data_IF_470745770891
#
_entry.id   IF_470745770891
#
_cell.length_a   1.000
_cell.length_b   1.000
_cell.length_c   1.000
_cell.angle_alpha   90.00
_cell.angle_beta   90.00
_cell.angle_gamma   90.00
#
_symmetry.space_group_name_H-M   'P 1'
#
loop_
_entity.id
_entity.type
_entity.pdbx_description
1 polymer ?
#
# COMPACT_ATOMS: atom_id res chain seq x y z
N UNK A 1 -8.74 -17.43 -13.64
CA UNK A 1 -9.07 -16.64 -12.59
C UNK A 1 -7.87 -17.70 -11.97
N UNK A 2 -6.92 -17.36 -11.23
CA UNK A 2 -6.29 -18.01 -9.98
C UNK A 2 -7.07 -17.29 -8.92
N UNK A 3 -6.95 -17.87 -7.98
CA UNK A 3 -7.86 -17.94 -6.39
C UNK A 3 -6.19 -17.20 -5.62
N UNK A 4 -6.21 -16.08 -5.09
CA UNK A 4 -4.90 -15.21 -4.28
C UNK A 4 -5.63 -16.15 -2.64
N UNK A 5 -5.12 -17.66 -2.73
CA UNK A 5 -5.08 -17.60 -0.93
C UNK A 5 -3.77 -18.25 -0.18
N UNK A 6 -2.84 -17.22 -0.47
CA UNK A 6 -1.33 -16.96 0.00
C UNK A 6 -1.26 -16.04 -0.81
N UNK A 7 0.02 -14.97 0.44
CA UNK A 7 0.82 -13.74 0.52
C UNK A 7 1.31 -13.82 -1.05
N UNK A 8 0.77 -12.97 -2.31
CA UNK A 8 2.11 -12.70 -3.59
C UNK A 8 2.86 -11.49 -2.89
N UNK A 9 4.17 -11.81 -3.42
CA UNK A 9 5.24 -10.48 -3.16
C UNK A 9 5.79 -10.36 -4.98
N UNK A 10 5.53 -9.11 -5.10
CA UNK A 10 6.31 -8.30 -6.71
C UNK A 10 7.06 -7.55 -6.28
N UNK A 11 7.97 -7.02 -7.14
CA UNK A 11 8.60 -5.92 -7.00
C UNK A 11 8.46 -4.75 -8.23
N UNK A 12 8.12 -3.78 -8.11
CA UNK A 12 7.00 -3.05 -8.65
C UNK A 12 8.24 -1.44 -8.72
N UNK A 13 8.74 -1.03 -9.99
CA UNK A 13 9.40 0.32 -10.18
C UNK A 13 8.56 1.30 -10.53
N UNK A 14 8.49 2.54 -9.62
CA UNK A 14 7.27 3.30 -9.47
C UNK A 14 8.08 4.93 -9.57
N UNK A 15 7.85 6.03 -10.37
CA UNK A 15 8.66 6.79 -10.28
C UNK A 15 9.82 7.08 -9.83
N UNK A 16 11.10 6.04 -10.85
CA UNK A 16 12.72 6.02 -10.54
C UNK A 16 12.54 5.32 -9.16
N UNK A 17 11.60 4.93 -8.06
CA UNK A 17 11.92 4.41 -6.75
C UNK A 17 11.37 2.38 -7.24
N UNK A 18 11.95 1.89 -6.60
CA UNK A 18 11.51 0.07 -6.20
C UNK A 18 11.03 0.18 -4.91
N UNK A 19 9.98 -0.69 -5.30
CA UNK A 19 8.98 -1.18 -3.64
C UNK A 19 8.88 -2.64 -4.23
N UNK A 20 8.69 -2.85 -3.10
CA UNK A 20 7.88 -4.29 -2.59
C UNK A 20 6.34 -4.52 -2.53
N UNK A 21 5.93 -4.63 -3.30
CA UNK A 21 3.89 -5.07 -3.30
C UNK A 21 3.96 -6.67 -2.88
N UNK A 22 3.16 -6.38 -1.28
CA UNK A 22 2.55 -7.97 -1.16
C UNK A 22 1.12 -7.51 -1.30
N UNK A 23 0.14 -8.79 -1.64
CA UNK A 23 -1.02 -9.03 -1.64
C UNK A 23 -1.47 -9.80 -1.60
N UNK A 24 -2.78 -9.73 -0.77
CA UNK A 24 -3.50 -11.22 0.03
C UNK A 24 -4.80 -11.22 -0.12
N UNK A 25 -5.41 -12.15 0.83
CA UNK A 25 -6.58 -12.16 0.43
C UNK A 25 -7.41 -11.21 1.09
N UNK A 26 -6.78 -10.63 2.16
CA UNK A 26 -7.51 -9.42 2.42
C UNK A 26 -7.15 -7.78 2.07
N UNK A 27 -5.80 -7.75 1.62
CA UNK A 27 -5.67 -6.41 1.06
C UNK A 27 -4.09 -6.47 0.34
N UNK A 28 -3.79 -4.97 0.22
CA UNK A 28 -2.31 -5.19 -0.63
C UNK A 28 -1.60 -3.86 1.17
N UNK A 29 -0.30 -4.70 1.07
CA UNK A 29 1.25 -3.80 1.14
C UNK A 29 2.27 -3.24 0.65
N UNK A 30 2.41 -1.79 0.32
CA UNK A 30 3.32 -1.41 -0.73
C UNK A 30 4.46 -0.28 0.16
N UNK A 31 5.45 -1.38 0.20
CA UNK A 31 6.63 -1.17 0.57
C UNK A 31 8.19 -0.42 0.24
N UNK A 32 8.33 0.86 0.16
CA UNK A 32 9.59 1.11 -0.20
C UNK A 32 11.14 -0.13 0.04
N UNK A 33 11.42 -0.44 -1.12
CA UNK A 33 12.91 -1.02 -0.87
C UNK A 33 13.90 -0.69 0.36
N UNK A 34 14.16 -1.78 1.23
CA UNK A 34 15.05 -1.00 2.38
C UNK A 34 13.96 -0.01 3.29
N UNK A 35 12.98 -0.19 3.43
CA UNK A 35 12.03 0.77 4.10
C UNK A 35 10.96 -0.14 5.34
N UNK A 36 11.07 0.04 6.35
CA UNK A 36 9.92 -0.49 7.27
C UNK A 36 8.83 -0.13 7.18
N UNK A 37 8.23 0.90 6.81
CA UNK A 37 7.28 1.63 6.39
C UNK A 37 6.83 1.49 5.04
N UNK A 38 5.37 1.56 5.35
CA UNK A 38 4.69 1.30 3.91
C UNK A 38 3.18 1.30 3.87
N UNK A 39 2.73 1.47 3.00
CA UNK A 39 0.98 2.15 2.89
C UNK A 39 0.41 0.35 3.03
N UNK A 40 -0.46 0.25 3.91
CA UNK A 40 -1.32 -0.71 3.74
C UNK A 40 -2.66 -0.48 2.95
N UNK A 41 -3.63 -1.15 2.70
CA UNK A 41 -4.50 -0.80 2.16
C UNK A 41 -5.60 -2.54 1.99
N UNK A 42 -6.84 -2.30 2.54
CA UNK A 42 -8.28 -3.32 2.82
C UNK A 42 -8.65 -3.37 1.21
N UNK A 43 -9.17 -4.56 1.16
CA UNK A 43 -9.79 -4.88 -0.11
C UNK A 43 -11.78 -3.84 -0.02
N UNK A 44 -11.62 -4.17 1.44
CA UNK A 44 -12.88 -3.15 2.05
C UNK A 44 -12.53 -1.47 2.06
N UNK A 45 -12.19 -1.59 2.21
CA UNK A 45 -11.42 -0.07 1.88
C UNK A 45 -11.80 0.55 0.41
N UNK A 46 -10.88 -0.26 -0.19
CA UNK A 46 -10.81 -0.29 -1.74
C UNK A 46 -12.06 0.06 -2.08
N UNK A 47 -13.11 -0.83 -2.43
CA UNK A 47 -14.39 -1.30 -2.46
C UNK A 47 -15.40 -0.51 -1.94
N UNK A 48 -14.78 0.31 -1.09
CA UNK A 48 -15.89 1.24 -0.25
C UNK A 48 -15.41 2.76 -1.03
N UNK A 49 -14.66 2.89 -1.48
CA UNK A 49 -13.82 4.11 -1.76
C UNK A 49 -13.30 5.30 -1.11
N UNK A 50 -13.22 4.64 0.34
CA UNK A 50 -12.73 5.16 1.45
C UNK A 50 -11.28 4.98 1.66
N UNK A 51 -10.23 4.32 0.87
CA UNK A 51 -8.92 3.87 0.64
C UNK A 51 -8.82 5.15 0.24
N UNK A 52 -8.87 5.95 -0.81
CA UNK A 52 -8.71 7.55 -1.01
C UNK A 52 -8.04 8.34 -0.64
N UNK A 53 -9.38 8.77 0.75
CA UNK A 53 -10.10 9.91 1.24
C UNK A 53 -8.60 9.41 2.80
N UNK A 54 -8.81 8.44 3.23
CA UNK A 54 -7.64 7.47 4.17
C UNK A 54 -6.39 7.83 3.90
N UNK A 55 -6.16 7.42 2.47
CA UNK A 55 -4.46 7.10 1.98
C UNK A 55 -4.53 9.09 2.04
N UNK A 56 -5.35 9.77 1.70
CA UNK A 56 -4.49 11.04 1.17
C UNK A 56 -4.52 11.97 2.10
N UNK A 57 -5.83 11.58 3.84
CA UNK A 57 -5.30 12.38 4.76
C UNK A 57 -4.08 11.82 5.72
N UNK A 58 -3.93 10.64 5.52
CA UNK A 58 -2.81 10.18 6.37
C UNK A 58 -1.56 10.56 5.65
N UNK A 59 -1.50 11.01 4.53
CA UNK A 59 -0.21 11.49 3.78
C UNK A 59 0.11 13.03 4.19
N UNK A 60 -1.17 13.73 4.29
CA UNK A 60 -1.19 15.06 4.45
C UNK A 60 -0.89 15.09 6.26
N UNK A 61 -1.17 14.70 6.84
CA UNK A 61 -0.86 14.46 8.51
C UNK A 61 0.82 14.15 8.55
N UNK A 62 1.43 13.16 7.80
CA UNK A 62 2.60 12.59 8.26
C UNK A 62 3.74 13.84 7.65
N UNK A 63 3.19 14.25 6.30
CA UNK A 63 3.60 15.39 6.09
C UNK A 63 3.80 17.08 7.14
N UNK A 64 3.05 16.58 7.75
CA UNK A 64 2.57 17.98 8.56
C UNK A 64 3.78 17.99 10.10
N UNK A 65 4.41 16.99 10.44
CA UNK A 65 5.62 16.58 11.74
C UNK A 65 6.77 16.84 11.53
N UNK A 66 7.37 17.73 10.22
CA UNK A 66 8.90 18.33 10.34
C UNK A 66 8.74 19.62 10.34
N UNK A 67 8.29 20.07 11.53
CA UNK A 67 9.42 21.64 11.71
C UNK A 67 9.60 21.64 13.26
#
# INVERSE_FOLDING_TARGET
MTRLDRPLRRELDVAGKTFTLTIDPTGLKLSEKGRRNGVTLSWVDLLNGDAALAAALQASTTGASHT
#
